data_IF_158729268524
#
_entry.id   IF_158729268524
#
_cell.length_a   1.000
_cell.length_b   1.000
_cell.length_c   1.000
_cell.angle_alpha   90.00
_cell.angle_beta   90.00
_cell.angle_gamma   90.00
#
_symmetry.space_group_name_H-M   'P 1'
#
loop_
_entity.id
_entity.type
_entity.pdbx_description
1 polymer ?
#
# COMPACT_ATOMS: atom_id res chain seq x y z
N UNK A 1 28.24 0.27 12.20
CA UNK A 1 27.94 0.05 11.64
C UNK A 1 27.36 0.29 11.21
N UNK A 2 27.10 0.96 10.71
CA UNK A 2 26.62 1.08 10.44
C UNK A 2 25.91 0.57 9.92
N UNK A 3 25.81 0.34 10.21
CA UNK A 3 24.96 -0.39 9.27
C UNK A 3 23.93 0.06 9.01
N UNK A 4 23.31 0.92 10.38
CA UNK A 4 22.26 1.57 9.45
C UNK A 4 21.75 2.15 8.71
N UNK A 5 22.80 2.17 7.36
CA UNK A 5 22.61 2.87 6.41
C UNK A 5 21.40 3.42 5.97
N UNK A 6 20.75 4.18 6.27
CA UNK A 6 18.90 4.18 6.08
C UNK A 6 19.00 3.31 4.92
N UNK A 7 18.05 2.39 4.71
CA UNK A 7 17.09 1.74 3.53
C UNK A 7 16.54 3.08 2.70
N UNK A 8 16.54 2.77 0.78
CA UNK A 8 16.07 3.38 0.67
C UNK A 8 14.58 2.72 -0.26
N UNK A 9 13.84 3.69 -0.25
CA UNK A 9 12.73 3.14 -1.21
C UNK A 9 12.16 4.67 -1.74
N UNK A 10 12.45 4.47 -3.14
CA UNK A 10 11.62 5.25 -3.80
C UNK A 10 10.84 4.67 -4.96
N UNK A 11 9.97 5.53 -5.93
CA UNK A 11 8.90 5.34 -6.72
C UNK A 11 9.05 6.25 -7.92
N UNK A 12 9.03 5.72 -9.27
CA UNK A 12 8.98 6.59 -10.22
C UNK A 12 8.05 5.74 -11.26
N UNK A 13 6.79 6.10 -11.26
CA UNK A 13 5.73 5.34 -12.08
C UNK A 13 5.13 4.55 -11.41
N UNK A 14 5.04 3.34 -12.31
CA UNK A 14 4.71 2.58 -11.37
C UNK A 14 5.91 1.35 -11.19
N UNK A 15 7.12 2.17 -11.30
CA UNK A 15 8.41 1.32 -10.75
C UNK A 15 9.11 1.70 -9.13
N UNK A 16 8.91 0.29 -8.12
CA UNK A 16 8.79 0.47 -6.93
C UNK A 16 10.69 0.53 -6.64
N UNK A 17 11.36 0.87 -5.89
CA UNK A 17 13.00 0.53 -5.97
C UNK A 17 13.18 0.66 -4.43
N UNK A 18 13.74 -0.59 -4.30
CA UNK A 18 13.80 -0.92 -2.54
C UNK A 18 15.01 -1.22 -2.92
N UNK A 19 15.95 -0.51 -2.04
CA UNK A 19 17.67 -0.84 -1.95
C UNK A 19 18.26 -1.00 -2.80
N UNK A 20 17.66 -0.79 -4.30
CA UNK A 20 18.57 -1.15 -5.47
C UNK A 20 17.65 -1.93 -6.32
N UNK A 21 16.85 -2.63 -5.39
CA UNK A 21 15.89 -3.75 -6.80
C UNK A 21 14.73 -2.91 -6.80
N UNK A 22 14.51 -3.09 -8.60
CA UNK A 22 13.33 -2.74 -9.13
C UNK A 22 11.91 -3.74 -9.33
N UNK A 23 11.04 -3.42 -8.71
CA UNK A 23 10.14 -3.75 -9.03
C UNK A 23 8.72 -3.57 -9.95
N UNK A 24 8.42 -4.38 -10.84
CA UNK A 24 7.33 -3.20 -11.09
C UNK A 24 5.83 -4.10 -10.58
N UNK A 25 5.14 -2.60 -10.21
CA UNK A 25 3.71 -2.82 -9.82
C UNK A 25 2.84 -2.78 -11.18
N UNK A 26 1.70 -2.91 -10.73
CA UNK A 26 0.56 -3.36 -12.00
C UNK A 26 -0.01 -1.79 -12.02
N UNK A 27 -0.01 -1.24 -11.10
CA UNK A 27 -0.15 0.12 -10.82
C UNK A 27 0.59 1.41 -10.59
N UNK A 28 0.38 2.77 -11.12
CA UNK A 28 1.60 3.73 -10.25
C UNK A 28 1.39 3.29 -9.02
N UNK A 29 2.44 3.92 -8.59
CA UNK A 29 2.93 4.43 -7.33
C UNK A 29 2.78 5.44 -6.46
N UNK A 30 1.69 5.70 -5.47
CA UNK A 30 1.48 6.81 -4.76
C UNK A 30 2.24 7.39 -4.15
N UNK A 31 2.95 6.48 -2.67
CA UNK A 31 3.37 6.68 -1.91
C UNK A 31 4.42 5.22 -1.59
N UNK A 32 5.61 5.26 -0.93
CA UNK A 32 6.19 4.55 -0.56
C UNK A 32 7.06 4.68 0.39
N UNK A 33 7.29 3.81 1.39
CA UNK A 33 8.14 4.52 2.47
C UNK A 33 8.67 2.90 3.37
N UNK A 34 9.67 3.28 4.45
CA UNK A 34 10.03 2.09 5.21
C UNK A 34 9.21 2.36 6.65
N UNK A 35 8.58 1.55 7.27
CA UNK A 35 8.21 1.52 8.31
C UNK A 35 8.33 0.14 8.83
N UNK A 36 9.40 0.00 10.05
CA UNK A 36 9.79 -1.02 10.61
C UNK A 36 10.59 -1.20 10.00
N UNK A 37 10.71 -2.51 9.49
CA UNK A 37 11.65 -3.38 8.88
C UNK A 37 10.84 -4.03 7.26
N UNK A 38 9.81 -2.95 6.50
CA UNK A 38 9.07 -3.50 5.61
C UNK A 38 8.85 -2.03 4.79
N UNK A 39 9.00 -1.81 3.80
CA UNK A 39 8.51 -1.04 2.83
C UNK A 39 7.20 -1.47 2.37
N UNK A 40 6.60 0.22 2.76
CA UNK A 40 5.16 -0.24 2.48
C UNK A 40 4.74 0.84 1.61
N UNK A 41 3.90 0.59 0.55
CA UNK A 41 3.46 1.06 -0.88
C UNK A 41 2.22 1.25 -1.21
N UNK A 42 1.75 2.26 -1.51
CA UNK A 42 0.08 2.96 -1.58
C UNK A 42 0.50 2.65 -3.18
N UNK A 43 -0.48 1.97 -3.75
CA UNK A 43 -0.79 2.04 -5.16
C UNK A 43 -2.09 3.16 -5.01
N UNK A 44 -1.89 4.14 -6.75
CA UNK A 44 -2.48 4.70 -6.75
C UNK A 44 -3.97 4.19 -6.80
N UNK A 45 -5.31 4.76 -6.32
CA UNK A 45 -6.71 4.27 -6.20
C UNK A 45 -7.02 4.62 -7.86
N UNK A 46 -6.58 5.70 -8.37
CA UNK A 46 -7.62 6.53 -9.15
C UNK A 46 -7.31 5.66 -10.74
N UNK A 47 -5.99 4.59 -10.73
CA UNK A 47 -6.00 4.20 -11.60
C UNK A 47 -6.87 2.74 -11.76
N UNK A 48 -7.53 2.35 -10.56
CA UNK A 48 -8.75 1.56 -10.63
C UNK A 48 -9.92 1.83 -10.76
N UNK A 49 -10.00 3.06 -10.86
CA UNK A 49 -11.53 3.95 -10.54
C UNK A 49 -11.63 4.15 -12.27
N UNK A 50 -10.54 4.32 -12.82
CA UNK A 50 -10.86 5.08 -14.34
C UNK A 50 -10.45 4.10 -15.56
N UNK A 51 -10.42 3.15 -14.86
CA UNK A 51 -10.70 2.22 -16.16
C UNK A 51 -11.37 1.85 -17.30
N UNK A 52 -10.93 2.51 -18.38
CA UNK A 52 -11.71 2.69 -19.09
C UNK A 52 -12.41 1.60 -20.19
N UNK A 53 -11.58 0.86 -20.34
CA UNK A 53 -11.95 -0.44 -20.53
C UNK A 53 -12.91 -1.55 -20.36
N UNK A 54 -13.41 -1.45 -18.91
CA UNK A 54 -13.52 -2.17 -18.04
C UNK A 54 -12.97 -3.20 -17.80
N UNK A 55 -11.34 -3.52 -18.10
CA UNK A 55 -10.85 -4.56 -17.58
C UNK A 55 -11.19 -5.12 -16.40
N UNK A 56 -10.87 -4.47 -15.64
CA UNK A 56 -11.14 -4.80 -13.84
C UNK A 56 -12.51 -4.77 -13.53
N UNK A 57 -13.25 -4.84 -14.40
CA UNK A 57 -14.85 -5.34 -13.57
C UNK A 57 -14.89 -6.70 -14.11
N UNK A 58 -13.92 -7.10 -14.75
CA UNK A 58 -13.66 -8.95 -14.75
C UNK A 58 -13.05 -9.69 -13.47
N UNK A 59 -12.51 -8.53 -12.82
CA UNK A 59 -11.90 -8.87 -11.81
C UNK A 59 -12.77 -9.48 -10.59
N UNK A 60 -12.86 -10.13 -10.43
CA UNK A 60 -14.17 -11.01 -8.79
C UNK A 60 -13.45 -10.06 -7.59
N UNK A 61 -12.12 -10.22 -7.73
CA UNK A 61 -11.60 -9.89 -6.33
C UNK A 61 -11.07 -8.93 -6.29
N UNK A 62 -11.67 -7.83 -5.43
CA UNK A 62 -11.29 -6.22 -4.66
C UNK A 62 -9.36 -6.20 -5.14
N UNK A 63 -9.21 -5.27 -5.66
CA UNK A 63 -8.28 -4.67 -6.07
C UNK A 63 -7.55 -4.35 -4.46
N UNK A 64 -6.46 -4.71 -3.92
CA UNK A 64 -5.97 -4.34 -2.84
C UNK A 64 -5.13 -3.38 -3.00
N UNK A 65 -4.40 -1.91 -3.11
CA UNK A 65 -3.68 -1.47 -2.95
C UNK A 65 -2.56 -0.67 -2.15
N UNK A 66 -2.92 -1.47 -1.28
CA UNK A 66 -1.66 -1.07 0.41
C UNK A 66 -1.18 -2.54 0.79
N UNK A 67 0.27 -2.41 0.15
CA UNK A 67 0.85 -3.11 0.65
C UNK A 67 2.39 -3.12 1.07
N UNK A 68 3.19 -4.28 1.64
CA UNK A 68 4.07 -4.34 1.90
C UNK A 68 4.99 -5.33 1.49
N UNK A 69 6.47 -5.03 1.22
CA UNK A 69 7.48 -5.75 0.63
C UNK A 69 8.85 -5.91 1.34
N UNK A 70 9.12 -7.08 1.63
CA UNK A 70 10.51 -6.87 2.13
C UNK A 70 11.80 -6.30 1.88
N UNK A 71 12.74 -6.20 2.58
CA UNK A 71 13.94 -5.67 1.27
C UNK A 71 14.23 -6.36 0.26
N UNK A 72 13.95 -7.49 0.14
CA UNK A 72 14.08 -8.32 -0.77
C UNK A 72 13.30 -8.36 -2.20
N UNK A 73 12.45 -7.92 -2.01
CA UNK A 73 11.44 -7.18 -3.04
C UNK A 73 10.12 -8.33 -3.32
N UNK A 74 9.95 -9.00 -2.12
CA UNK A 74 8.71 -10.34 -1.59
C UNK A 74 7.79 -9.26 -1.25
N UNK A 75 6.81 -9.80 -1.93
CA UNK A 75 5.80 -9.06 -1.08
C UNK A 75 5.00 -9.92 -0.25
N UNK A 76 4.88 -8.86 0.69
CA UNK A 76 4.63 -9.72 2.45
C UNK A 76 3.41 -9.72 2.98
N UNK A 77 2.33 -8.59 2.52
CA UNK A 77 1.17 -8.68 2.84
C UNK A 77 0.30 -7.73 1.95
N UNK A 78 -0.73 -7.83 1.69
CA UNK A 78 -1.65 -6.54 1.23
C UNK A 78 -2.83 -6.65 2.25
N UNK A 79 -2.77 -5.50 2.62
CA UNK A 79 -3.59 -4.80 3.53
C UNK A 79 -5.15 -5.20 3.62
N UNK A 80 -6.09 -5.63 4.74
CA UNK A 80 -7.17 -5.71 5.03
C UNK A 80 -7.63 -4.35 4.35
N UNK A 81 -8.91 -4.24 3.66
CA UNK A 81 -9.36 -3.18 3.37
C UNK A 81 -10.99 -3.20 4.13
N UNK A 82 -11.48 -2.01 5.01
CA UNK A 82 -12.64 -1.81 5.91
C UNK A 82 -14.03 -2.23 5.39
N UNK A 83 -13.72 -2.26 3.64
CA UNK A 83 -15.41 -3.00 3.29
C UNK A 83 -14.50 -3.36 1.97
N UNK A 84 -15.89 -4.51 1.29
CA UNK A 84 -15.22 -4.58 -0.15
C UNK A 84 -15.31 -3.65 -1.15
N UNK A 85 -14.40 -3.66 -1.94
CA UNK A 85 -14.10 -2.72 -2.72
C UNK A 85 -13.75 -1.48 -2.35
N UNK A 86 -13.20 -1.31 -1.27
CA UNK A 86 -12.64 -0.06 -0.55
C UNK A 86 -11.30 0.11 -0.80
N UNK A 87 -10.78 1.40 -1.08
CA UNK A 87 -9.51 1.39 -1.42
C UNK A 87 -8.68 2.48 -0.62
N UNK A 88 -7.72 2.54 -0.38
CA UNK A 88 -7.03 3.50 0.37
C UNK A 88 -6.45 4.27 -0.23
N UNK A 89 -6.41 5.52 0.08
CA UNK A 89 -6.09 6.82 -0.92
C UNK A 89 -4.83 7.65 -0.33
N UNK A 90 -4.94 7.86 0.94
CA UNK A 90 -4.12 8.23 2.16
C UNK A 90 -3.35 7.76 3.10
N UNK A 91 -2.11 7.90 3.57
CA UNK A 91 -1.20 7.08 4.49
C UNK A 91 -1.39 8.53 5.77
N UNK A 92 -2.16 8.26 6.70
CA UNK A 92 -2.39 9.18 7.80
C UNK A 92 -1.27 9.38 8.79
N UNK A 93 -0.30 7.85 9.10
CA UNK A 93 0.62 8.01 9.81
C UNK A 93 1.38 6.63 9.33
N UNK A 94 2.78 6.79 9.54
CA UNK A 94 3.66 5.59 8.90
C UNK A 94 3.71 4.69 10.21
N UNK A 95 4.11 4.94 11.13
CA UNK A 95 4.25 4.55 12.28
C UNK A 95 3.94 4.92 13.84
N UNK A 96 2.77 4.09 14.30
CA UNK A 96 1.74 3.54 13.65
C UNK A 96 1.50 3.40 12.46
N UNK A 97 1.12 2.66 11.91
CA UNK A 97 0.45 2.22 10.42
C UNK A 97 -0.70 2.38 10.15
N UNK A 98 -1.20 4.12 9.94
CA UNK A 98 -2.76 4.59 9.91
C UNK A 98 -2.86 5.13 8.16
N UNK A 99 -3.79 4.38 7.57
CA UNK A 99 -4.58 4.45 6.41
C UNK A 99 -5.86 5.16 6.09
N UNK A 100 -6.39 6.19 5.60
CA UNK A 100 -7.70 6.05 5.24
C UNK A 100 -8.35 5.56 3.73
N UNK A 101 -9.45 5.57 4.35
CA UNK A 101 -9.82 4.70 3.00
C UNK A 101 -11.37 5.69 2.04
N UNK A 102 -11.70 5.46 1.10
CA UNK A 102 -12.34 6.16 0.05
C UNK A 102 -13.87 6.17 0.59
N UNK A 103 -14.17 4.50 1.62
CA UNK A 103 -15.35 4.97 2.13
C UNK A 103 -15.56 5.42 3.68
N UNK A 104 -14.06 6.49 4.58
CA UNK A 104 -14.46 7.56 4.94
C UNK A 104 -13.96 6.58 6.22
N UNK A 105 -13.12 5.29 6.32
CA UNK A 105 -12.63 4.60 7.70
C UNK A 105 -11.19 5.37 7.31
N UNK A 106 -11.40 5.26 8.49
CA UNK A 106 -9.30 5.62 9.46
C UNK A 106 -9.09 4.33 10.05
N UNK A 107 -8.19 3.56 9.21
CA UNK A 107 -7.75 2.29 10.05
C UNK A 107 -6.33 2.00 10.28
N UNK A 108 -6.32 1.71 11.52
CA UNK A 108 -5.04 1.03 12.13
C UNK A 108 -4.39 0.04 11.81
N UNK A 109 -3.24 -0.23 11.47
CA UNK A 109 -3.13 -1.15 10.64
C UNK A 109 -1.69 -2.04 11.36
N UNK A 110 -1.68 -3.05 11.25
CA UNK A 110 -0.85 -4.18 12.02
C UNK A 110 0.16 -4.36 10.93
N UNK A 111 1.47 -3.91 11.20
CA UNK A 111 2.71 -3.82 10.18
C UNK A 111 3.11 -5.15 9.73
N UNK A 112 2.49 -5.77 10.86
CA UNK A 112 3.04 -7.38 10.71
C UNK A 112 2.41 -8.19 9.52
N UNK A 113 1.05 -8.03 9.60
CA UNK A 113 0.38 -8.76 8.86
C UNK A 113 -0.78 -7.97 7.68
N UNK A 114 -1.12 -6.70 8.14
CA UNK A 114 -1.89 -5.83 7.19
C UNK A 114 -3.42 -6.24 7.31
N UNK A 115 -3.51 -6.58 8.65
CA UNK A 115 -4.44 -6.83 8.94
C UNK A 115 -5.14 -5.16 9.73
N UNK A 116 -6.47 -4.98 9.91
CA UNK A 116 -6.82 -4.09 10.76
C UNK A 116 -6.93 -4.50 11.94
N UNK A 117 -6.59 -3.33 12.71
CA UNK A 117 -6.74 -3.53 14.02
C UNK A 117 -7.77 -2.87 14.51
N UNK A 118 -8.15 -1.74 14.08
CA UNK A 118 -9.33 -0.87 14.55
C UNK A 118 -9.53 0.32 13.39
N UNK A 119 -10.99 0.14 13.37
CA UNK A 119 -11.10 1.37 12.44
C UNK A 119 -12.12 2.02 13.30
N UNK A 120 -12.48 3.10 12.71
CA UNK A 120 -13.00 4.58 13.05
C UNK A 120 -13.95 5.08 11.94
N UNK A 121 -15.17 5.27 11.48
CA UNK A 121 -15.74 5.52 10.35
C UNK A 121 -15.65 7.30 10.73
N UNK A 122 -15.18 7.65 9.65
CA UNK A 122 -15.04 9.43 9.70
C UNK A 122 -16.44 9.77 9.61
N UNK A 123 -16.93 10.49 10.05
CA UNK A 123 -18.06 11.22 9.73
C UNK A 123 -18.55 11.73 9.00
#
# INVERSE_FOLDING_TARGET
MTADKARAVSHEGDILKIDGKSVRMEFMVRDAFWSGDKAVVLLDPGAFLDEPSGARKRSRDPVKNLRAYEPSGKLLWEAEQPEVNDHYYLIESREPLVALSFSAYRCDLDLGSGKILRKHKLK
#
